data_IF_381480472046
#
_entry.id   IF_381480472046
#
_cell.length_a   1.000
_cell.length_b   1.000
_cell.length_c   1.000
_cell.angle_alpha   90.00
_cell.angle_beta   90.00
_cell.angle_gamma   90.00
#
_symmetry.space_group_name_H-M   'P 1'
#
loop_
_entity.id
_entity.type
_entity.pdbx_description
1 polymer ?
#
# COMPACT_ATOMS: atom_id res chain seq x y z
N UNK A 1 -10.16 -69.43 -11.03
CA UNK A 1 -10.29 -68.02 -11.39
C UNK A 1 -11.50 -67.27 -12.34
N UNK A 2 -12.39 -67.92 -13.17
CA UNK A 2 -13.57 -67.29 -13.42
C UNK A 2 -14.65 -66.63 -12.62
N UNK A 3 -14.69 -67.47 -11.25
CA UNK A 3 -15.49 -66.70 -10.08
C UNK A 3 -14.70 -65.93 -9.27
N UNK A 4 -13.37 -65.76 -9.27
CA UNK A 4 -12.62 -64.99 -8.65
C UNK A 4 -12.75 -63.17 -9.79
N UNK A 5 -12.80 -63.77 -10.31
CA UNK A 5 -13.11 -62.32 -11.85
C UNK A 5 -14.10 -61.80 -11.91
N UNK A 6 -15.32 -63.01 -11.53
CA UNK A 6 -16.87 -62.15 -11.34
C UNK A 6 -16.86 -61.44 -10.21
N UNK A 7 -16.33 -62.04 -9.53
CA UNK A 7 -16.45 -61.39 -7.68
C UNK A 7 -15.44 -59.69 -7.92
N UNK A 8 -14.46 -59.55 -8.15
CA UNK A 8 -13.89 -58.43 -8.55
C UNK A 8 -14.33 -57.45 -9.25
N UNK A 9 -15.06 -57.69 -10.34
CA UNK A 9 -15.97 -56.93 -11.51
C UNK A 9 -17.26 -56.80 -10.99
N UNK A 10 -17.65 -57.06 -10.30
CA UNK A 10 -18.70 -56.65 -9.23
C UNK A 10 -18.34 -55.55 -8.12
N UNK A 11 -17.34 -55.99 -7.18
CA UNK A 11 -16.72 -55.53 -6.52
C UNK A 11 -16.54 -54.02 -6.93
N UNK A 12 -15.83 -54.12 -8.45
CA UNK A 12 -15.06 -52.81 -9.46
C UNK A 12 -16.53 -51.80 -9.49
N UNK A 13 -17.75 -52.50 -9.95
CA UNK A 13 -18.88 -52.33 -10.32
C UNK A 13 -19.30 -51.13 -8.74
N UNK A 14 -19.42 -51.94 -8.20
CA UNK A 14 -20.28 -51.53 -6.31
C UNK A 14 -19.02 -50.31 -5.99
N UNK A 15 -18.03 -50.26 -6.38
CA UNK A 15 -17.09 -48.94 -5.96
C UNK A 15 -17.67 -47.61 -6.92
N UNK A 16 -17.37 -48.10 -7.84
CA UNK A 16 -17.65 -47.29 -9.02
C UNK A 16 -19.03 -46.42 -9.16
N UNK A 17 -20.23 -47.56 -8.72
CA UNK A 17 -21.35 -46.62 -8.17
C UNK A 17 -21.50 -45.59 -6.89
N UNK A 18 -20.93 -46.52 -5.96
CA UNK A 18 -20.82 -45.83 -4.49
C UNK A 18 -19.52 -44.72 -4.90
N UNK A 19 -19.00 -44.72 -5.37
CA UNK A 19 -17.72 -42.85 -5.92
C UNK A 19 -19.02 -42.12 -6.65
N UNK A 20 -19.39 -42.82 -8.02
CA UNK A 20 -20.55 -41.96 -8.64
C UNK A 20 -21.57 -41.37 -7.48
N UNK A 21 -22.57 -42.10 -7.09
CA UNK A 21 -23.07 -41.89 -6.56
C UNK A 21 -22.72 -40.57 -5.24
N UNK A 22 -21.65 -40.88 -4.47
CA UNK A 22 -20.63 -40.24 -3.70
C UNK A 22 -20.45 -38.43 -4.36
N UNK A 23 -20.16 -38.03 -5.57
CA UNK A 23 -20.15 -37.53 -6.33
C UNK A 23 -20.83 -36.86 -6.89
N UNK A 24 -22.08 -37.44 -6.97
CA UNK A 24 -23.41 -36.65 -7.23
C UNK A 24 -23.81 -35.80 -6.04
N UNK A 25 -23.56 -36.53 -4.83
CA UNK A 25 -24.51 -36.51 -3.64
C UNK A 25 -23.55 -34.97 -3.39
N UNK A 26 -21.77 -35.14 -3.52
CA UNK A 26 -21.34 -33.56 -3.30
C UNK A 26 -21.70 -32.60 -3.97
N UNK A 27 -21.75 -32.98 -5.68
CA UNK A 27 -21.80 -31.45 -6.35
C UNK A 27 -23.47 -30.89 -5.57
N UNK A 28 -24.39 -31.73 -5.45
CA UNK A 28 -25.80 -30.64 -4.63
C UNK A 28 -25.20 -30.34 -3.47
N UNK A 29 -24.45 -30.77 -2.47
CA UNK A 29 -23.73 -29.44 -1.92
C UNK A 29 -22.95 -28.46 -2.10
N UNK A 30 -22.24 -28.89 -2.73
CA UNK A 30 -21.55 -27.35 -3.98
C UNK A 30 -22.71 -26.59 -4.53
N UNK A 31 -23.64 -27.38 -5.25
CA UNK A 31 -24.77 -26.35 -5.82
C UNK A 31 -25.49 -25.58 -4.59
N UNK A 32 -25.79 -26.31 -3.42
CA UNK A 32 -26.57 -25.53 -2.55
C UNK A 32 -25.65 -24.16 -1.90
N UNK A 33 -24.55 -24.62 -1.98
CA UNK A 33 -23.01 -23.59 -0.99
C UNK A 33 -23.27 -22.55 -1.96
N UNK A 34 -23.25 -23.13 -3.23
CA UNK A 34 -23.13 -21.68 -4.08
C UNK A 34 -24.39 -20.74 -4.34
N UNK A 35 -25.69 -21.42 -4.11
CA UNK A 35 -26.96 -20.67 -4.11
C UNK A 35 -26.82 -19.92 -3.01
N UNK A 36 -26.54 -20.13 -1.64
CA UNK A 36 -26.46 -19.74 -0.39
C UNK A 36 -25.58 -18.94 -0.55
N UNK A 37 -24.27 -19.07 -0.90
CA UNK A 37 -23.25 -17.63 -1.60
C UNK A 37 -23.65 -16.05 -2.09
N UNK A 38 -24.54 -16.64 -3.45
CA UNK A 38 -25.55 -15.74 -4.29
C UNK A 38 -26.44 -15.28 -2.97
N UNK A 39 -26.91 -15.81 -2.09
CA UNK A 39 -28.47 -15.32 -1.38
C UNK A 39 -27.26 -14.17 -0.33
N UNK A 40 -26.40 -14.45 -0.47
CA UNK A 40 -25.81 -13.67 1.11
C UNK A 40 -25.06 -12.49 0.36
N UNK A 41 -24.54 -12.84 -0.98
CA UNK A 41 -24.71 -11.53 -2.05
C UNK A 41 -26.03 -10.12 -2.34
N UNK A 42 -26.98 -10.90 -2.30
CA UNK A 42 -28.47 -10.69 -3.08
C UNK A 42 -28.59 -10.00 -1.38
N UNK A 43 -28.47 -10.25 -0.29
CA UNK A 43 -28.78 -10.09 1.03
C UNK A 43 -27.84 -8.60 1.58
N UNK A 44 -27.02 -8.28 0.71
CA UNK A 44 -26.10 -7.06 1.08
C UNK A 44 -26.43 -6.55 -0.27
N UNK A 45 -27.57 -6.21 -0.65
CA UNK A 45 -27.61 -5.31 -2.18
C UNK A 45 -26.92 -5.90 -2.84
N UNK A 46 -26.35 -6.66 -3.19
CA UNK A 46 -25.58 -7.34 -4.35
C UNK A 46 -26.41 -7.63 -5.59
N UNK A 47 -26.25 -7.84 -6.57
CA UNK A 47 -26.84 -8.58 -7.66
C UNK A 47 -25.97 -9.10 -8.76
N UNK A 48 -26.34 -10.93 -8.76
CA UNK A 48 -25.61 -11.66 -9.66
C UNK A 48 -26.52 -12.64 -10.79
N UNK A 49 -25.85 -11.75 -11.96
CA UNK A 49 -26.48 -12.34 -12.86
C UNK A 49 -25.65 -13.52 -13.88
N UNK A 50 -26.33 -14.25 -14.64
CA UNK A 50 -25.29 -15.70 -15.77
C UNK A 50 -25.58 -15.96 -16.72
N UNK A 51 -25.67 -15.98 -17.79
CA UNK A 51 -26.79 -16.47 -18.67
C UNK A 51 -26.74 -18.74 -18.29
N UNK A 52 -25.67 -18.80 -17.78
CA UNK A 52 -25.48 -20.42 -17.59
C UNK A 52 -24.30 -20.51 -16.18
N UNK A 53 -24.46 -21.54 -15.42
CA UNK A 53 -23.78 -21.74 -14.54
C UNK A 53 -23.47 -23.80 -14.79
N UNK A 54 -22.24 -23.73 -14.71
CA UNK A 54 -22.01 -25.39 -15.00
C UNK A 54 -21.12 -25.91 -14.10
N UNK A 55 -21.39 -27.23 -13.51
CA UNK A 55 -20.03 -27.40 -12.76
C UNK A 55 -20.32 -28.94 -13.15
N UNK A 56 -18.83 -28.69 -13.01
CA UNK A 56 -17.98 -30.23 -13.24
C UNK A 56 -16.94 -30.40 -12.28
N UNK A 57 -15.73 -31.41 -13.30
CA UNK A 57 -14.61 -31.91 -12.22
C UNK A 57 -14.94 -33.00 -11.82
N UNK A 58 -13.48 -34.15 -12.05
CA UNK A 58 -14.24 -35.43 -11.69
C UNK A 58 -12.11 -36.00 -11.67
N UNK A 59 -11.88 -36.59 -10.31
CA UNK A 59 -13.16 -37.09 -9.36
C UNK A 59 -12.48 -36.47 -8.33
N UNK A 60 -11.48 -35.25 -8.30
CA UNK A 60 -10.37 -34.57 -7.18
C UNK A 60 -11.04 -33.59 -6.87
N UNK A 61 -11.80 -32.54 -7.51
CA UNK A 61 -11.90 -31.65 -7.70
C UNK A 61 -13.48 -30.89 -8.26
N UNK A 62 -14.12 -29.48 -8.05
CA UNK A 62 -15.05 -29.07 -8.25
C UNK A 62 -14.32 -27.91 -9.88
N UNK A 63 -15.37 -27.80 -10.70
CA UNK A 63 -14.83 -26.99 -11.90
C UNK A 63 -16.30 -25.80 -11.90
N UNK A 64 -16.41 -25.01 -11.46
CA UNK A 64 -17.74 -24.43 -12.05
C UNK A 64 -17.23 -23.27 -12.91
N UNK A 65 -18.02 -22.99 -13.69
CA UNK A 65 -18.19 -22.17 -14.81
C UNK A 65 -19.41 -20.99 -14.96
N UNK A 66 -19.45 -19.87 -15.10
CA UNK A 66 -20.08 -19.04 -15.09
C UNK A 66 -19.83 -18.61 -16.42
N UNK A 67 -21.01 -18.76 -17.57
CA UNK A 67 -21.19 -17.89 -19.25
C UNK A 67 -21.67 -16.62 -18.46
N UNK A 68 -20.99 -15.58 -19.24
CA UNK A 68 -21.58 -14.23 -19.34
C UNK A 68 -21.94 -13.46 -18.21
N UNK A 69 -20.79 -14.04 -17.12
CA UNK A 69 -21.57 -13.20 -15.41
C UNK A 69 -21.44 -12.14 -15.60
N UNK A 70 -22.49 -11.02 -14.61
CA UNK A 70 -22.53 -9.92 -14.24
C UNK A 70 -22.32 -9.81 -12.98
N UNK A 71 -21.92 -9.18 -12.42
CA UNK A 71 -22.03 -9.29 -10.78
C UNK A 71 -21.86 -7.93 -10.53
N UNK A 72 -22.75 -7.20 -9.68
CA UNK A 72 -23.12 -5.77 -9.15
C UNK A 72 -22.88 -5.74 -7.55
N UNK A 73 -21.81 -5.41 -6.85
CA UNK A 73 -21.15 -5.62 -5.93
C UNK A 73 -21.42 -4.59 -5.04
N UNK A 74 -22.26 -3.88 -4.10
CA UNK A 74 -22.16 -2.40 -3.26
C UNK A 74 -20.89 -2.44 -2.39
N UNK A 75 -20.16 -1.88 -2.54
CA UNK A 75 -18.88 -1.58 -1.65
C UNK A 75 -19.10 -0.55 -0.86
N UNK A 76 -18.78 -0.28 0.34
CA UNK A 76 -18.77 0.47 1.60
C UNK A 76 -17.97 1.95 0.52
N UNK A 77 -18.99 3.31 0.16
CA UNK A 77 -18.65 4.42 -0.20
C UNK A 77 -18.93 4.51 -1.70
N UNK A 78 -19.60 2.97 -2.84
CA UNK A 78 -19.70 2.84 -4.40
C UNK A 78 -20.46 1.12 -4.16
N UNK A 79 -20.76 1.53 -5.65
CA UNK A 79 -20.85 0.24 -6.50
C UNK A 79 -20.05 -0.25 -7.42
N UNK A 80 -19.46 -1.61 -7.26
CA UNK A 80 -18.31 -2.27 -8.22
C UNK A 80 -19.34 -3.07 -8.89
N UNK A 81 -19.27 -2.79 -10.55
CA UNK A 81 -19.61 -3.88 -11.90
C UNK A 81 -18.31 -4.62 -12.15
N UNK A 82 -18.72 -6.01 -11.96
CA UNK A 82 -18.00 -6.96 -13.02
C UNK A 82 -19.03 -7.56 -14.40
N UNK A 83 -17.73 -7.70 -15.53
CA UNK A 83 -18.70 -8.14 -16.74
C UNK A 83 -17.92 -8.92 -17.55
N UNK A 84 -17.78 -10.37 -17.43
CA UNK A 84 -16.77 -10.76 -18.85
C UNK A 84 -17.91 -12.04 -19.39
N UNK A 85 -17.25 -12.21 -20.36
CA UNK A 85 -17.22 -13.37 -21.30
C UNK A 85 -17.22 -15.34 -20.89
N UNK A 86 -16.53 -14.81 -19.37
CA UNK A 86 -16.65 -16.19 -18.49
C UNK A 86 -15.93 -15.94 -17.52
N UNK A 87 -16.42 -16.63 -16.45
CA UNK A 87 -15.59 -16.50 -15.00
C UNK A 87 -15.71 -18.35 -15.03
N UNK A 88 -13.98 -18.80 -14.19
CA UNK A 88 -14.17 -19.90 -14.01
C UNK A 88 -13.46 -20.06 -12.29
N UNK A 89 -14.11 -20.52 -11.74
CA UNK A 89 -13.90 -21.20 -10.24
C UNK A 89 -13.17 -22.75 -10.50
N UNK A 90 -12.35 -23.07 -9.83
CA UNK A 90 -11.45 -24.65 -9.14
C UNK A 90 -11.06 -24.91 -7.63
N UNK A 91 -12.04 -26.00 -7.33
CA UNK A 91 -11.25 -26.32 -6.05
C UNK A 91 -11.05 -27.78 -5.71
N UNK A 92 -10.11 -27.92 -5.62
CA UNK A 92 -9.48 -29.21 -5.52
C UNK A 92 -9.43 -29.78 -3.64
N UNK A 93 -10.35 -31.23 -3.58
CA UNK A 93 -10.60 -31.71 -2.40
C UNK A 93 -9.87 -32.48 -1.74
N UNK A 94 -8.86 -32.78 -2.64
CA UNK A 94 -7.68 -33.57 -1.86
C UNK A 94 -6.22 -33.46 -1.48
N UNK A 95 -5.66 -31.94 -2.03
CA UNK A 95 -4.49 -31.88 -2.62
C UNK A 95 -4.23 -30.24 -1.99
N UNK A 96 -4.91 -29.95 -0.75
CA UNK A 96 -4.95 -28.48 -0.01
C UNK A 96 -5.94 -27.44 -0.05
N UNK A 97 -6.24 -27.07 0.66
CA UNK A 97 -7.13 -25.97 0.89
C UNK A 97 -7.37 -25.11 0.02
N UNK A 98 -7.26 -25.26 -1.09
CA UNK A 98 -7.05 -23.85 -2.31
C UNK A 98 -8.01 -23.64 -3.34
N UNK A 99 -8.63 -22.76 -3.62
CA UNK A 99 -9.83 -22.17 -4.06
C UNK A 99 -9.07 -21.21 -5.29
N UNK A 100 -9.18 -21.62 -7.15
CA UNK A 100 -8.47 -20.86 -8.01
C UNK A 100 -9.72 -20.10 -8.32
N UNK A 101 -9.49 -19.15 -8.96
CA UNK A 101 -10.50 -18.24 -9.94
C UNK A 101 -9.72 -18.06 -11.26
N UNK A 102 -9.68 -18.47 -12.36
CA UNK A 102 -9.58 -18.00 -13.65
C UNK A 102 -10.48 -16.53 -14.09
N UNK A 103 -9.67 -16.25 -14.25
CA UNK A 103 -10.36 -14.53 -15.00
C UNK A 103 -10.61 -14.28 -16.55
N UNK A 104 -11.13 -13.80 -17.08
CA UNK A 104 -11.11 -13.73 -18.87
C UNK A 104 -10.00 -13.34 -18.96
N UNK A 105 -9.77 -12.87 -20.11
CA UNK A 105 -8.69 -11.91 -20.85
C UNK A 105 -8.82 -10.82 -21.16
N UNK A 106 -10.20 -10.20 -21.31
CA UNK A 106 -10.94 -9.16 -21.14
C UNK A 106 -11.80 -9.19 -20.39
N UNK A 107 -12.24 -8.16 -19.20
CA UNK A 107 -12.92 -7.82 -18.07
C UNK A 107 -12.84 -6.33 -18.13
N UNK A 108 -14.52 -6.40 -17.90
CA UNK A 108 -14.83 -4.27 -17.78
C UNK A 108 -14.88 -4.37 -16.01
N UNK A 109 -14.16 -3.48 -15.34
CA UNK A 109 -14.80 -3.06 -14.49
C UNK A 109 -15.31 -1.63 -13.97
N UNK A 110 -16.54 -1.43 -13.41
CA UNK A 110 -16.97 0.17 -13.26
C UNK A 110 -16.90 0.03 -11.48
N UNK A 111 -16.18 1.42 -11.41
CA UNK A 111 -16.44 1.74 -9.87
C UNK A 111 -17.33 2.97 -9.83
N UNK A 112 -18.41 2.87 -9.57
CA UNK A 112 -18.82 4.15 -9.08
C UNK A 112 -19.18 4.33 -7.74
N UNK A 113 -18.36 5.64 -7.46
CA UNK A 113 -18.36 6.26 -6.26
C UNK A 113 -19.44 7.14 -5.72
N UNK A 114 -19.93 7.15 -4.83
CA UNK A 114 -20.69 8.39 -4.04
C UNK A 114 -19.89 9.91 -4.27
N UNK A 115 -20.37 11.01 -5.00
CA UNK A 115 -19.63 12.25 -5.16
C UNK A 115 -18.00 12.20 -5.73
N UNK A 116 -17.87 11.17 -6.37
CA UNK A 116 -16.56 11.07 -7.33
C UNK A 116 -16.78 11.22 -8.43
N UNK A 117 -16.27 11.36 -9.36
CA UNK A 117 -16.21 10.56 -10.78
C UNK A 117 -16.25 9.37 -11.22
N UNK A 118 -17.07 8.56 -11.96
CA UNK A 118 -17.03 7.29 -12.04
C UNK A 118 -15.54 6.82 -12.48
N UNK A 119 -15.51 5.93 -12.19
CA UNK A 119 -13.93 5.07 -12.41
C UNK A 119 -14.35 4.12 -13.42
N UNK A 120 -14.10 4.05 -14.57
CA UNK A 120 -14.10 2.64 -15.14
C UNK A 120 -12.76 2.43 -15.46
N UNK A 121 -12.40 1.05 -15.69
CA UNK A 121 -11.01 0.51 -15.40
C UNK A 121 -11.49 -1.02 -17.07
N UNK A 122 -10.75 -0.40 -18.06
CA UNK A 122 -10.88 -1.72 -18.71
C UNK A 122 -9.40 -2.27 -18.71
N UNK A 123 -9.91 -3.99 -18.39
CA UNK A 123 -8.77 -4.96 -17.85
C UNK A 123 -8.94 -5.56 -19.21
N UNK A 124 -7.76 -5.83 -20.00
CA UNK A 124 -7.36 -6.73 -20.66
C UNK A 124 -5.97 -7.63 -19.66
N UNK A 125 -6.17 -8.79 -19.83
CA UNK A 125 -5.19 -9.80 -18.66
C UNK A 125 -4.62 -10.99 -19.40
N UNK A 126 -3.45 -11.42 -19.76
CA UNK A 126 -3.01 -12.74 -19.90
C UNK A 126 -3.08 -13.77 -18.46
N UNK A 127 -3.69 -14.36 -18.96
CA UNK A 127 -3.98 -15.69 -17.69
C UNK A 127 -4.35 -14.46 -16.19
N UNK A 128 -5.10 -13.88 -15.79
CA UNK A 128 -5.61 -13.32 -14.75
C UNK A 128 -6.11 -14.63 -13.92
N UNK A 129 -5.51 -14.93 -12.55
CA UNK A 129 -5.65 -16.12 -11.95
C UNK A 129 -6.03 -15.42 -10.05
N UNK A 130 -6.84 -15.91 -9.28
CA UNK A 130 -7.46 -15.25 -7.86
C UNK A 130 -6.70 -17.14 -7.27
N UNK A 131 -5.89 -16.64 -6.62
CA UNK A 131 -5.59 -18.01 -5.55
C UNK A 131 -6.09 -17.51 -4.28
N UNK A 132 -6.84 -18.11 -3.90
CA UNK A 132 -7.38 -18.22 -2.23
C UNK A 132 -6.32 -19.22 -1.61
N UNK A 133 -6.19 -19.24 -0.47
CA UNK A 133 -5.68 -20.45 0.80
C UNK A 133 -7.19 -20.16 1.65
N UNK A 134 -7.28 -21.54 1.83
CA UNK A 134 -8.84 -21.49 2.96
C UNK A 134 -8.35 -22.18 4.17
N UNK A 135 -7.99 -21.47 5.24
CA UNK A 135 -8.12 -22.08 6.61
C UNK A 135 -8.91 -23.19 7.36
N UNK A 136 -8.82 -23.40 8.79
CA UNK A 136 -10.31 -23.30 9.77
C UNK A 136 -11.08 -22.62 9.70
N UNK A 137 -10.73 -21.46 10.03
CA UNK A 137 -11.61 -20.44 10.08
C UNK A 137 -11.86 -19.36 8.63
N UNK A 138 -11.64 -19.53 7.89
CA UNK A 138 -11.81 -18.67 6.41
C UNK A 138 -10.85 -18.75 5.46
N UNK A 139 -10.59 -17.76 4.87
CA UNK A 139 -9.64 -17.06 3.97
C UNK A 139 -8.31 -16.82 4.67
N UNK A 140 -7.29 -17.30 4.67
CA UNK A 140 -6.32 -17.42 5.02
C UNK A 140 -5.43 -16.41 4.29
N UNK A 141 -6.12 -16.32 2.90
CA UNK A 141 -4.61 -15.36 2.15
C UNK A 141 -5.68 -15.81 0.45
N UNK A 142 -4.89 -14.25 -0.37
CA UNK A 142 -5.74 -14.32 -1.63
C UNK A 142 -4.35 -13.87 -2.35
N UNK A 143 -3.94 -14.40 -3.19
CA UNK A 143 -2.92 -13.88 -4.31
C UNK A 143 -3.73 -13.77 -5.92
N UNK A 144 -3.49 -12.58 -6.22
CA UNK A 144 -3.83 -12.44 -7.71
C UNK A 144 -2.83 -12.48 -8.66
N UNK A 145 -2.79 -13.01 -9.90
CA UNK A 145 -1.40 -12.92 -10.88
C UNK A 145 -2.12 -12.54 -12.03
N UNK A 146 -1.14 -12.22 -13.10
CA UNK A 146 -1.41 -12.59 -14.27
C UNK A 146 0.15 -12.31 -15.11
N UNK A 147 0.00 -12.91 -16.05
CA UNK A 147 1.16 -12.60 -17.24
C UNK A 147 1.48 -11.36 -17.48
N UNK A 148 0.49 -10.46 -17.74
CA UNK A 148 0.23 -9.47 -17.95
C UNK A 148 -0.92 -8.57 -17.73
N UNK A 149 -1.11 -7.58 -17.54
CA UNK A 149 -2.31 -6.71 -17.56
C UNK A 149 -2.19 -5.25 -18.18
N UNK A 150 -3.11 -5.27 -18.98
CA UNK A 150 -3.19 -4.20 -20.04
C UNK A 150 -4.50 -2.74 -18.96
N UNK A 151 -3.90 -1.86 -18.55
CA UNK A 151 -4.90 -0.84 -17.59
C UNK A 151 -4.97 0.33 -18.87
N UNK A 152 -6.78 0.33 -19.19
CA UNK A 152 -7.45 1.09 -20.33
C UNK A 152 -8.49 2.58 -19.24
N UNK A 153 -7.43 3.27 -19.59
CA UNK A 153 -9.02 4.60 -19.48
C UNK A 153 -9.31 4.79 -18.18
N UNK A 154 -8.79 4.95 -17.26
CA UNK A 154 -8.99 5.63 -15.73
C UNK A 154 -9.65 6.82 -16.51
N UNK A 155 -11.06 7.47 -16.29
CA UNK A 155 -11.38 8.39 -16.35
C UNK A 155 -11.80 9.11 -15.15
N UNK A 156 -11.66 10.57 -14.23
CA UNK A 156 -11.68 10.83 -13.13
C UNK A 156 -10.52 10.74 -12.08
N UNK A 157 -10.59 11.71 -11.76
CA UNK A 157 -10.05 12.21 -10.53
C UNK A 157 -8.44 13.70 -11.08
N UNK A 158 -7.78 13.62 -11.05
CA UNK A 158 -6.50 15.06 -11.25
C UNK A 158 -5.89 14.80 -12.57
N UNK A 159 -6.29 13.63 -12.77
CA UNK A 159 -6.16 13.10 -14.28
C UNK A 159 -6.78 13.00 -15.39
N UNK A 160 -6.52 13.62 -16.46
CA UNK A 160 -7.90 13.19 -17.93
C UNK A 160 -7.68 11.64 -18.08
N UNK A 161 -6.49 11.03 -18.30
CA UNK A 161 -6.25 9.80 -18.42
C UNK A 161 -5.45 9.18 -18.02
N UNK A 162 -5.20 8.10 -17.38
CA UNK A 162 -3.84 6.96 -17.12
C UNK A 162 -4.08 6.01 -17.84
N UNK A 163 -3.48 5.35 -18.53
CA UNK A 163 -3.34 4.23 -19.21
C UNK A 163 -1.88 3.24 -18.47
N UNK A 164 -2.13 2.07 -18.87
CA UNK A 164 -0.52 1.04 -18.43
C UNK A 164 -0.71 -0.20 -18.94
N UNK A 165 0.71 -0.77 -18.89
CA UNK A 165 0.81 -2.19 -19.03
C UNK A 165 1.82 -2.49 -18.10
N UNK A 166 1.31 -3.53 -17.54
CA UNK A 166 2.17 -4.10 -16.32
C UNK A 166 2.18 -5.68 -16.60
N UNK A 167 4.08 -6.14 -16.75
CA UNK A 167 3.86 -7.38 -16.68
C UNK A 167 4.19 -8.39 -15.21
N UNK A 168 3.90 -9.66 -15.23
CA UNK A 168 4.01 -10.31 -14.31
C UNK A 168 3.07 -9.73 -12.76
N UNK A 169 1.92 -8.92 -13.00
CA UNK A 169 1.87 -8.25 -11.90
C UNK A 169 0.53 -9.22 -10.68
N UNK A 170 1.68 -9.09 -9.49
CA UNK A 170 1.25 -10.18 -8.68
C UNK A 170 0.56 -8.75 -7.45
N UNK A 171 -0.45 -9.06 -6.63
CA UNK A 171 -1.22 -9.00 -5.39
C UNK A 171 -1.29 -9.91 -4.36
N UNK A 172 -0.49 -10.12 -3.94
CA UNK A 172 -0.87 -10.96 -2.58
C UNK A 172 -1.16 -10.58 -0.74
N UNK A 173 -2.23 -10.97 -0.73
CA UNK A 173 -2.44 -10.35 0.81
C UNK A 173 -2.81 -12.03 1.60
N UNK A 174 -2.09 -12.24 2.67
CA UNK A 174 -1.69 -13.33 3.72
C UNK A 174 -2.16 -12.96 4.96
N UNK A 175 -3.06 -13.10 5.88
CA UNK A 175 -2.99 -13.38 7.38
C UNK A 175 -1.98 -14.43 8.00
N UNK A 176 -1.41 -13.63 8.74
CA UNK A 176 0.22 -15.09 9.33
C UNK A 176 -0.42 -15.26 10.37
N UNK A 177 -1.36 -16.30 10.73
CA UNK A 177 -2.15 -16.57 11.80
C UNK A 177 -2.58 -15.54 12.95
N UNK A 178 -2.18 -15.26 13.94
CA UNK A 178 -3.32 -14.55 15.03
C UNK A 178 -2.19 -12.87 14.67
N UNK A 179 -1.49 -12.62 13.46
CA UNK A 179 -0.61 -12.06 13.27
C UNK A 179 -1.10 -10.59 12.31
N UNK A 180 -0.74 -8.92 12.20
CA UNK A 180 -0.95 -8.62 11.05
C UNK A 180 -1.07 -9.09 9.59
N UNK A 181 -2.25 -8.75 9.21
CA UNK A 181 -2.36 -8.95 7.36
C UNK A 181 -0.90 -8.13 6.82
N UNK A 182 -0.43 -8.65 5.94
CA UNK A 182 0.89 -8.37 5.03
C UNK A 182 0.00 -8.24 3.27
N UNK A 183 -0.29 -7.36 2.93
CA UNK A 183 -0.54 -7.00 1.51
C UNK A 183 1.09 -6.41 1.09
N UNK A 184 0.94 -7.44 -0.03
CA UNK A 184 1.91 -7.21 -1.37
C UNK A 184 1.54 -7.00 -2.71
N UNK A 185 2.22 -5.53 -2.93
CA UNK A 185 1.72 -5.62 -4.76
C UNK A 185 3.55 -5.31 -5.22
N UNK A 186 3.28 -6.20 -6.62
CA UNK A 186 4.67 -6.45 -6.99
C UNK A 186 4.03 -6.26 -8.56
N UNK A 187 5.68 -6.23 -9.31
CA UNK A 187 5.51 -6.46 -10.80
C UNK A 187 6.64 -6.05 -11.33
N UNK A 188 6.71 -6.90 -12.34
CA UNK A 188 8.86 -7.12 -13.45
C UNK A 188 9.15 -6.15 -14.45
N UNK A 189 8.02 -5.55 -15.05
CA UNK A 189 8.03 -4.56 -15.87
C UNK A 189 6.43 -3.88 -15.76
N UNK A 190 6.50 -1.86 -15.69
CA UNK A 190 5.50 -1.58 -15.87
C UNK A 190 5.99 0.17 -16.66
N UNK A 191 4.78 -0.11 -17.57
CA UNK A 191 4.89 1.25 -18.73
C UNK A 191 3.22 2.35 -18.44
N UNK A 192 3.46 3.47 -18.07
CA UNK A 192 2.36 4.19 -18.10
C UNK A 192 2.40 5.08 -18.40
N UNK A 193 1.08 5.35 -19.10
CA UNK A 193 0.70 6.99 -19.69
C UNK A 193 -0.06 7.88 -18.89
N UNK A 194 0.58 8.89 -19.10
CA UNK A 194 -0.35 9.88 -17.88
C UNK A 194 -0.89 11.24 -18.79
N UNK A 195 -2.03 11.57 -18.91
CA UNK A 195 -2.44 12.64 -19.32
C UNK A 195 -3.21 13.53 -18.73
N UNK A 196 -3.02 15.03 -18.21
CA UNK A 196 -3.25 15.99 -17.52
C UNK A 196 -4.78 16.36 -17.91
N UNK A 197 -5.54 16.82 -17.34
CA UNK A 197 -6.91 17.23 -17.80
C UNK A 197 -6.35 18.70 -18.25
N UNK A 198 -7.36 19.01 -19.31
CA UNK A 198 -6.89 20.35 -20.55
C UNK A 198 -7.67 21.58 -19.57
N UNK A 199 -8.35 21.34 -18.00
CA UNK A 199 -8.45 22.58 -17.47
C UNK A 199 -8.00 23.28 -16.73
N UNK A 200 -6.33 22.99 -16.55
CA UNK A 200 -5.17 23.37 -15.91
C UNK A 200 -4.84 24.85 -16.22
N UNK A 201 -5.49 25.90 -16.01
CA UNK A 201 -5.15 27.48 -16.19
C UNK A 201 -3.64 27.59 -16.82
N UNK A 202 -2.84 26.72 -16.03
CA UNK A 202 -1.21 26.81 -15.86
C UNK A 202 -0.20 26.47 -17.36
N UNK A 203 -0.64 25.46 -18.10
CA UNK A 203 0.03 24.86 -19.10
C UNK A 203 -0.37 23.50 -19.63
N UNK A 204 -0.15 22.96 -20.70
CA UNK A 204 -0.86 22.01 -20.93
C UNK A 204 0.35 20.97 -20.61
N UNK A 205 0.79 20.05 -19.73
CA UNK A 205 1.70 19.17 -19.78
C UNK A 205 0.96 18.14 -20.61
N UNK A 206 2.36 18.20 -21.90
CA UNK A 206 2.22 16.77 -22.98
C UNK A 206 1.89 15.50 -22.38
N UNK A 207 0.90 14.99 -22.74
CA UNK A 207 1.01 13.33 -22.00
C UNK A 207 2.34 12.67 -22.03
N UNK A 208 2.71 12.13 -20.97
CA UNK A 208 3.78 11.39 -20.65
C UNK A 208 3.72 10.11 -20.14
N UNK A 209 5.13 9.68 -20.46
CA UNK A 209 5.09 8.41 -20.29
C UNK A 209 6.48 8.09 -19.12
N UNK A 210 5.82 7.27 -18.23
CA UNK A 210 6.92 6.28 -17.00
C UNK A 210 6.65 5.23 -17.17
N UNK A 211 8.23 4.31 -17.04
CA UNK A 211 8.51 3.18 -17.05
C UNK A 211 9.02 2.74 -16.14
N UNK A 212 8.90 1.63 -15.63
CA UNK A 212 9.74 0.91 -14.27
C UNK A 212 10.18 -0.64 -14.75
N UNK A 213 10.90 -0.85 -14.30
CA UNK A 213 11.38 -2.14 -14.80
C UNK A 213 10.84 -3.51 -12.98
N UNK A 214 10.84 -2.76 -12.24
CA UNK A 214 10.35 -3.37 -10.82
C UNK A 214 9.73 -2.48 -9.94
N UNK A 215 8.63 -3.00 -9.71
CA UNK A 215 7.75 -2.14 -8.67
C UNK A 215 6.93 -3.18 -7.22
N UNK A 216 7.69 -3.04 -5.98
CA UNK A 216 7.21 -3.61 -5.03
C UNK A 216 6.77 -2.78 -4.24
N UNK A 217 5.35 -2.95 -3.73
CA UNK A 217 4.84 -2.27 -2.48
C UNK A 217 4.58 -3.32 -1.59
N UNK A 218 5.19 -3.46 -0.28
CA UNK A 218 4.81 -4.15 1.15
C UNK A 218 3.73 -3.52 1.74
N UNK A 219 3.05 -3.88 2.63
CA UNK A 219 2.13 -2.96 3.80
C UNK A 219 1.85 -4.14 4.72
N UNK A 220 2.44 -4.19 5.96
CA UNK A 220 2.31 -5.50 6.97
C UNK A 220 1.56 -4.23 7.93
N UNK A 221 0.39 -4.73 9.22
CA UNK A 221 0.08 -4.41 9.80
C UNK A 221 -1.20 -4.77 10.23
N UNK A 222 -1.60 -4.28 11.48
CA UNK A 222 -3.16 -4.84 12.47
C UNK A 222 -3.77 -4.94 11.66
N UNK A 223 -5.16 -5.63 11.28
CA UNK A 223 -6.38 -5.75 10.67
C UNK A 223 -7.64 -5.37 11.58
N UNK A 224 -7.38 -4.95 12.76
CA UNK A 224 -8.52 -5.13 13.53
C UNK A 224 -8.11 -3.95 14.10
N UNK A 225 -9.49 -3.38 14.80
CA UNK A 225 -8.90 -2.52 15.67
C UNK A 225 -8.55 -2.72 16.59
N UNK A 226 -7.75 -2.41 17.50
CA UNK A 226 -6.87 -2.72 18.48
C UNK A 226 -6.71 -2.18 19.69
N UNK A 227 -6.96 -2.23 21.16
CA UNK A 227 -6.33 -1.05 22.21
C UNK A 227 -5.04 -1.14 22.44
N UNK A 228 -4.32 -1.95 21.93
CA UNK A 228 -2.82 -1.90 22.05
C UNK A 228 -2.09 -1.35 20.82
N UNK A 229 -0.56 -0.92 20.68
CA UNK A 229 0.19 -0.46 19.63
C UNK A 229 0.11 -2.25 18.99
N UNK A 230 0.57 -2.47 17.72
CA UNK A 230 0.91 -3.38 17.26
C UNK A 230 1.90 -3.17 16.09
N UNK A 231 3.04 -4.16 16.24
CA UNK A 231 3.88 -3.79 14.78
C UNK A 231 3.44 -4.00 13.40
N UNK A 232 3.74 -2.62 12.70
CA UNK A 232 3.89 -1.97 11.01
C UNK A 232 4.91 -2.23 10.42
N UNK A 233 4.88 -2.83 9.28
CA UNK A 233 5.57 -2.20 8.62
C UNK A 233 5.43 -1.82 6.86
N UNK A 234 6.31 -0.78 6.02
CA UNK A 234 6.03 -0.33 4.44
C UNK A 234 7.77 -0.75 3.89
N UNK A 235 7.06 -1.26 3.36
CA UNK A 235 8.21 -1.04 2.21
C UNK A 235 7.80 -0.78 0.82
N UNK A 236 8.44 0.37 0.10
CA UNK A 236 8.38 0.95 -1.13
C UNK A 236 9.23 0.62 -2.37
N UNK A 237 9.30 0.40 -3.32
CA UNK A 237 10.95 -0.06 -4.00
C UNK A 237 9.95 0.28 -5.42
N UNK A 238 10.79 0.68 -6.33
CA UNK A 238 11.24 0.58 -7.56
C UNK A 238 12.44 1.50 -7.83
N UNK A 239 12.36 0.34 -9.04
CA UNK A 239 13.84 0.07 -9.67
C UNK A 239 13.65 0.41 -11.52
N UNK A 240 14.75 0.93 -11.55
CA UNK A 240 15.04 1.48 -13.14
C UNK A 240 14.13 2.24 -13.94
N UNK A 241 13.44 3.24 -12.76
CA UNK A 241 12.63 4.26 -13.44
C UNK A 241 13.08 5.70 -14.70
N UNK A 242 12.48 5.08 -15.35
CA UNK A 242 12.57 5.81 -16.78
C UNK A 242 11.54 7.03 -17.12
N UNK A 243 11.48 8.35 -17.22
CA UNK A 243 10.71 9.10 -17.79
C UNK A 243 11.12 9.04 -19.01
N UNK A 244 10.19 9.46 -20.01
CA UNK A 244 10.07 9.48 -21.65
C UNK A 244 11.10 10.70 -22.25
N UNK A 245 11.33 10.85 -23.30
CA UNK A 245 12.35 11.86 -24.09
C UNK A 245 11.42 13.07 -23.55
N UNK A 246 10.01 13.23 -23.99
CA UNK A 246 9.06 14.36 -23.86
C UNK A 246 9.04 15.21 -22.95
N UNK A 247 8.94 14.46 -21.35
CA UNK A 247 9.21 15.05 -20.51
C UNK A 247 10.53 15.48 -20.02
N UNK A 248 11.68 14.61 -20.81
CA UNK A 248 13.16 15.15 -19.86
C UNK A 248 13.32 16.32 -21.20
N UNK A 249 12.77 16.42 -22.02
CA UNK A 249 12.93 17.52 -23.38
C UNK A 249 12.30 18.94 -23.08
N UNK A 250 11.15 18.91 -21.70
CA UNK A 250 10.86 19.92 -20.82
C UNK A 250 11.60 20.47 -20.01
N UNK A 251 12.47 19.26 -19.16
CA UNK A 251 13.27 20.33 -18.12
C UNK A 251 14.64 20.26 -18.60
N UNK A 252 15.47 19.54 -19.29
CA UNK A 252 16.26 19.70 -19.72
C UNK A 252 16.49 19.17 -21.14
N UNK A 253 16.36 19.90 -22.41
CA UNK A 253 16.78 19.86 -23.47
C UNK A 253 18.16 19.64 -23.71
N UNK A 254 18.62 20.28 -23.19
CA UNK A 254 20.54 20.13 -23.55
C UNK A 254 21.10 18.52 -23.32
N UNK A 255 20.33 17.96 -22.38
CA UNK A 255 20.94 16.68 -21.86
C UNK A 255 21.74 16.70 -20.60
N UNK A 256 21.77 17.92 -20.13
CA UNK A 256 22.67 18.12 -19.10
C UNK A 256 22.75 17.45 -17.34
N UNK A 257 21.82 17.19 -17.51
CA UNK A 257 21.08 16.27 -16.50
C UNK A 257 21.28 14.48 -17.07
N UNK A 258 22.17 13.81 -16.11
CA UNK A 258 22.52 12.07 -16.05
C UNK A 258 20.97 11.43 -16.61
N UNK A 259 20.77 11.25 -17.91
CA UNK A 259 19.43 10.28 -17.40
C UNK A 259 19.39 8.62 -17.32
N UNK A 260 20.51 8.46 -16.40
CA UNK A 260 20.73 6.96 -15.84
C UNK A 260 19.05 6.70 -15.14
N UNK A 261 18.76 5.14 -15.29
CA UNK A 261 17.47 4.84 -14.65
C UNK A 261 17.06 5.29 -13.14
N UNK A 262 16.28 5.80 -12.63
CA UNK A 262 16.13 6.13 -11.31
C UNK A 262 15.60 5.19 -10.30
N UNK A 263 15.68 5.21 -8.96
CA UNK A 263 15.84 4.24 -8.07
C UNK A 263 15.07 4.59 -6.88
N UNK A 264 14.18 4.38 -6.16
CA UNK A 264 13.42 4.94 -5.27
C UNK A 264 13.11 3.40 -4.45
N UNK A 265 13.72 3.39 -2.85
CA UNK A 265 13.41 2.61 -1.75
C UNK A 265 13.32 3.46 -1.04
N UNK A 266 11.96 2.72 -0.10
CA UNK A 266 11.55 3.24 1.59
C UNK A 266 11.11 2.09 2.39
N UNK A 267 11.86 1.69 3.02
CA UNK A 267 11.56 0.90 4.51
C UNK A 267 11.91 1.49 5.96
N UNK A 268 10.12 1.41 6.31
CA UNK A 268 10.12 1.53 7.29
C UNK A 268 8.73 1.10 8.39
N UNK A 269 9.38 0.87 9.56
CA UNK A 269 8.55 0.26 10.29
C UNK A 269 8.63 0.90 11.93
N UNK A 270 7.31 0.80 12.44
CA UNK A 270 6.74 1.40 13.74
C UNK A 270 5.19 1.22 13.86
N UNK A 271 5.36 1.02 15.59
CA UNK A 271 4.07 0.81 16.25
C UNK A 271 2.78 1.12 15.74
N UNK A 272 1.83 0.44 15.60
CA UNK A 272 0.50 1.25 14.67
C UNK A 272 -1.02 1.04 15.90
N UNK A 273 -1.30 1.79 15.64
CA UNK A 273 -2.98 1.55 16.65
C UNK A 273 -3.99 2.20 15.72
N UNK A 274 -4.61 1.51 15.01
CA UNK A 274 -5.93 2.61 14.31
C UNK A 274 -7.06 2.90 15.63
N UNK A 275 -6.98 4.10 15.52
CA UNK A 275 -8.12 4.91 15.83
C UNK A 275 -9.59 4.37 15.48
N UNK A 276 -9.76 4.26 14.32
CA UNK A 276 -11.08 3.64 13.92
C UNK A 276 -10.89 1.90 13.83
N UNK A 277 -12.46 1.52 13.10
CA UNK A 277 -12.21 0.24 12.68
C UNK A 277 -11.58 0.03 10.55
N UNK A 278 -10.43 -0.72 10.52
CA UNK A 278 -9.56 -0.35 9.08
C UNK A 278 -10.59 -1.57 8.08
N UNK A 279 -11.30 -1.77 8.82
CA UNK A 279 -11.84 -2.97 7.94
C UNK A 279 -13.29 -2.04 7.12
N UNK A 280 -13.10 -0.89 7.91
CA UNK A 280 -14.07 0.01 7.25
C UNK A 280 -13.79 1.53 7.18
N UNK A 281 -12.53 1.05 6.46
CA UNK A 281 -12.15 2.42 5.06
C UNK A 281 -12.24 1.79 3.74
N UNK A 282 -13.29 2.26 3.43
CA UNK A 282 -13.77 2.75 1.69
C UNK A 282 -13.69 3.92 1.56
N UNK A 283 -12.64 4.51 0.51
CA UNK A 283 -12.16 5.17 -0.58
C UNK A 283 -12.10 7.01 -0.30
N UNK A 284 -12.28 7.17 1.36
CA UNK A 284 -12.36 8.44 1.86
C UNK A 284 -10.95 8.17 3.19
N UNK A 285 -10.39 7.63 2.94
CA UNK A 285 -9.12 8.06 3.39
C UNK A 285 -9.12 9.61 3.50
N UNK A 286 -9.94 10.42 4.79
CA UNK A 286 -9.51 11.51 5.26
C UNK A 286 -8.29 11.57 5.63
N UNK A 287 -7.47 11.82 4.96
CA UNK A 287 -5.76 12.31 5.28
C UNK A 287 -5.16 13.09 6.23
N UNK A 288 -6.26 13.57 7.00
CA UNK A 288 -5.91 14.31 7.81
C UNK A 288 -6.91 13.73 9.19
N UNK A 289 -7.77 12.91 9.30
CA UNK A 289 -8.21 11.84 10.34
C UNK A 289 -8.37 10.49 10.29
N UNK A 290 -6.98 10.61 9.67
CA UNK A 290 -6.04 9.30 9.77
C UNK A 290 -5.62 8.82 10.93
N UNK A 291 -6.31 7.63 11.61
CA UNK A 291 -6.45 7.62 12.98
C UNK A 291 -4.92 6.83 12.98
N UNK A 292 -4.23 6.92 12.39
CA UNK A 292 -2.91 6.64 12.84
C UNK A 292 -1.98 6.87 13.87
N UNK A 293 -2.26 6.46 15.10
CA UNK A 293 -1.28 6.71 16.60
C UNK A 293 -0.26 5.75 16.47
N UNK A 294 0.86 6.41 15.79
CA UNK A 294 1.79 5.80 15.49
C UNK A 294 3.14 6.77 16.82
N UNK A 295 3.28 6.12 17.75
CA UNK A 295 4.26 6.49 19.09
C UNK A 295 5.76 6.68 18.44
N UNK A 296 6.04 6.85 16.62
CA UNK A 296 7.89 6.59 16.23
C UNK A 296 7.33 5.34 15.47
N UNK A 297 8.41 6.03 14.56
CA UNK A 297 8.42 5.24 13.19
C UNK A 297 10.27 5.19 13.13
N UNK A 298 10.66 3.72 12.82
CA UNK A 298 12.00 3.61 12.68
C UNK A 298 12.19 3.52 10.62
N UNK A 299 13.08 4.40 10.20
CA UNK A 299 13.38 4.47 8.63
C UNK A 299 14.76 3.55 8.70
N UNK A 300 14.25 2.04 8.64
CA UNK A 300 15.80 1.06 7.95
C UNK A 300 16.13 1.42 6.76
N UNK A 301 15.64 2.43 5.87
CA UNK A 301 16.65 2.32 4.70
C UNK A 301 15.53 3.52 3.62
N UNK A 302 16.10 4.60 3.06
CA UNK A 302 15.30 5.27 2.31
C UNK A 302 16.43 5.99 1.72
N UNK A 303 16.31 5.31 0.17
CA UNK A 303 17.13 5.37 -0.38
C UNK A 303 16.43 5.83 -2.43
N UNK A 304 17.58 6.96 -2.86
CA UNK A 304 16.89 7.45 -4.22
C UNK A 304 18.10 7.35 -5.21
N UNK A 305 18.07 7.43 -6.26
CA UNK A 305 19.11 7.79 -7.28
C UNK A 305 18.50 8.55 -8.70
N UNK A 306 18.70 9.73 -9.10
CA UNK A 306 17.90 10.20 -9.83
C UNK A 306 18.85 11.52 -10.43
N UNK A 307 19.45 11.69 -11.82
CA UNK A 307 19.95 12.53 -12.60
C UNK A 307 21.39 12.74 -12.13
N UNK A 308 22.24 11.83 -11.86
CA UNK A 308 23.70 11.76 -10.80
C UNK A 308 23.77 11.85 -9.70
N UNK A 309 22.51 11.87 -8.72
CA UNK A 309 22.32 12.32 -7.31
C UNK A 309 22.22 10.84 -6.72
N UNK A 310 22.74 10.37 -5.53
CA UNK A 310 22.16 9.29 -5.24
C UNK A 310 22.11 10.06 -3.24
N UNK A 311 21.40 9.50 -2.94
CA UNK A 311 20.97 9.44 -1.52
C UNK A 311 20.76 8.49 -0.95
N UNK A 312 21.08 8.52 0.74
CA UNK A 312 20.59 7.22 1.31
C UNK A 312 20.54 7.81 2.63
N UNK A 313 19.07 7.28 3.47
CA UNK A 313 18.82 7.96 5.01
C UNK A 313 18.55 6.77 5.85
N UNK A 314 18.76 6.74 6.88
CA UNK A 314 18.50 5.93 8.11
C UNK A 314 17.54 6.98 9.16
N UNK A 315 17.08 6.45 9.46
CA UNK A 315 16.45 7.30 10.71
C UNK A 315 15.44 6.64 11.90
N UNK A 316 15.16 7.16 12.90
CA UNK A 316 14.10 7.08 14.11
C UNK A 316 13.72 8.40 14.43
N UNK A 317 12.36 8.34 14.08
CA UNK A 317 11.70 9.51 15.02
C UNK A 317 10.28 9.04 16.12
N UNK A 318 10.21 9.68 16.90
CA UNK A 318 9.23 9.57 18.04
C UNK A 318 8.30 10.69 18.37
N UNK A 319 7.26 10.85 19.11
CA UNK A 319 6.79 11.45 19.61
C UNK A 319 5.50 12.47 18.31
N UNK A 320 5.30 10.68 17.49
CA UNK A 320 4.39 11.04 16.28
C UNK A 320 3.02 11.37 16.33
N UNK A 321 2.37 10.79 18.01
CA UNK A 321 0.87 10.56 17.92
C UNK A 321 0.53 11.87 18.46
N UNK A 322 -0.60 12.23 17.80
CA UNK A 322 -1.67 12.96 18.17
C UNK A 322 -2.25 12.74 19.70
N UNK A 323 -2.01 13.89 20.40
CA UNK A 323 -1.88 14.07 21.80
C UNK A 323 -2.29 15.61 22.19
N UNK A 324 -3.58 15.51 23.69
CA UNK A 324 -3.97 17.28 23.25
C UNK A 324 -2.66 18.33 23.67
N UNK A 325 -1.29 17.73 23.67
CA UNK A 325 -0.39 19.06 23.64
C UNK A 325 0.42 18.71 22.48
N UNK A 326 0.68 19.36 21.83
CA UNK A 326 1.66 19.45 20.67
C UNK A 326 2.88 19.06 20.89
N UNK A 327 3.56 17.61 21.23
CA UNK A 327 4.87 17.02 21.08
C UNK A 327 5.56 17.35 20.03
N UNK A 328 6.53 17.88 20.18
CA UNK A 328 7.26 18.35 18.88
C UNK A 328 7.87 16.69 18.39
N UNK A 329 8.19 16.60 17.04
CA UNK A 329 8.64 14.93 16.86
C UNK A 329 10.09 14.76 17.25
N UNK A 330 10.68 13.90 18.21
CA UNK A 330 12.07 13.66 18.79
C UNK A 330 12.87 12.96 18.44
N UNK A 331 13.36 12.78 17.05
CA UNK A 331 14.55 11.91 16.70
C UNK A 331 16.18 11.99 16.24
N UNK A 332 16.58 11.01 15.60
CA UNK A 332 18.30 11.00 14.77
C UNK A 332 17.94 10.42 13.62
N UNK A 333 18.54 11.04 12.61
CA UNK A 333 18.52 10.50 11.61
C UNK A 333 20.18 10.65 10.87
N UNK A 334 20.32 9.99 9.97
CA UNK A 334 21.75 10.05 8.79
C UNK A 334 21.66 9.98 7.35
N UNK A 335 21.79 10.81 6.61
CA UNK A 335 21.52 11.03 5.85
C UNK A 335 23.06 11.24 5.20
N UNK A 336 23.34 10.38 3.82
CA UNK A 336 24.62 10.43 2.92
C UNK A 336 24.24 11.18 1.55
N UNK A 337 24.53 11.86 0.74
CA UNK A 337 24.56 11.54 -0.36
C UNK A 337 26.10 12.42 -1.35
N UNK A 338 25.93 11.37 -2.50
CA UNK A 338 26.89 11.63 -3.38
C UNK A 338 26.23 12.23 -4.55
N UNK A 339 26.67 13.32 -5.29
CA UNK A 339 26.95 14.21 -6.59
C UNK A 339 25.64 15.32 -6.38
N UNK A 340 25.67 15.81 -5.46
CA UNK A 340 24.69 16.93 -4.72
C UNK A 340 25.56 18.05 -5.43
N UNK A 341 26.40 18.45 -5.09
CA UNK A 341 27.05 19.89 -5.38
C UNK A 341 27.15 19.82 -7.42
N UNK A 342 27.47 18.57 -7.75
CA UNK A 342 27.18 18.59 -9.51
C UNK A 342 26.23 18.87 -9.82
N UNK A 343 25.12 18.35 -9.53
CA UNK A 343 23.64 18.11 -9.55
C UNK A 343 22.85 19.88 -9.89
N UNK A 344 23.71 20.51 -8.25
CA UNK A 344 23.24 22.01 -7.97
C UNK A 344 23.85 22.82 -9.48
N UNK A 345 25.31 22.40 -9.88
CA UNK A 345 25.71 22.83 -10.62
C UNK A 345 24.96 22.59 -12.24
N UNK A 346 24.75 21.72 -12.42
CA UNK A 346 24.03 21.56 -13.69
C UNK A 346 22.50 21.91 -13.79
N UNK A 347 21.86 21.83 -12.50
CA UNK A 347 20.16 22.91 -12.39
C UNK A 347 20.63 24.28 -12.59
N UNK A 348 21.60 25.27 -12.50
CA UNK A 348 21.68 26.28 -12.22
C UNK A 348 22.17 27.12 -14.11
N UNK A 349 23.12 25.42 -14.44
CA UNK A 349 23.26 25.88 -15.88
C UNK A 349 22.02 25.58 -16.75
N UNK A 350 20.67 24.91 -16.55
CA UNK A 350 19.55 24.94 -17.20
C UNK A 350 18.58 25.64 -16.85
N UNK A 351 19.59 26.70 -16.25
CA UNK A 351 18.13 27.27 -15.34
C UNK A 351 16.90 27.05 -14.59
N UNK A 352 17.10 26.04 -14.15
CA UNK A 352 16.22 25.39 -12.80
C UNK A 352 16.61 25.98 -11.18
N UNK A 353 18.03 26.53 -11.31
CA UNK A 353 17.99 27.04 -9.97
C UNK A 353 18.28 28.49 -10.41
N UNK A 354 17.96 29.35 -9.34
CA UNK A 354 18.46 30.89 -10.17
C UNK A 354 20.21 30.21 -9.12
N UNK A 355 20.68 31.40 -10.16
CA UNK A 355 22.40 31.35 -9.47
C UNK A 355 22.17 32.08 -7.72
N UNK A 356 21.56 32.92 -7.35
CA UNK A 356 21.65 33.10 -5.78
C UNK A 356 21.17 31.73 -4.78
N UNK A 357 20.16 31.44 -5.62
CA UNK A 357 19.56 29.78 -4.98
C UNK A 357 21.12 28.54 -4.86
N UNK A 358 21.68 28.69 -5.84
CA UNK A 358 22.69 27.94 -5.66
C UNK A 358 23.85 28.48 -5.05
N UNK A 359 24.44 29.69 -4.99
CA UNK A 359 25.34 30.46 -3.90
C UNK A 359 24.88 29.53 -2.32
N UNK A 360 23.22 30.19 -2.03
CA UNK A 360 22.70 29.73 -1.03
C UNK A 360 22.64 28.20 -0.75
N UNK A 361 22.87 27.46 -2.04
CA UNK A 361 22.89 25.69 -1.66
C UNK A 361 23.86 25.41 -1.06
N UNK A 362 24.92 26.23 -2.09
CA UNK A 362 26.60 25.65 -1.72
C UNK A 362 27.21 26.09 -0.23
N UNK A 363 26.81 26.90 0.25
CA UNK A 363 27.20 27.77 1.55
C UNK A 363 25.88 26.57 2.63
N UNK A 364 25.40 26.62 2.89
CA UNK A 364 24.85 25.40 3.57
C UNK A 364 24.87 24.41 3.50
N UNK A 365 25.21 23.39 2.60
CA UNK A 365 25.61 22.31 2.11
C UNK A 365 27.17 22.11 2.74
N UNK A 366 27.91 22.98 2.73
CA UNK A 366 29.56 23.54 3.26
C UNK A 366 29.36 23.15 4.37
N UNK A 367 28.09 24.10 5.29
CA UNK A 367 28.33 24.61 6.47
C UNK A 367 27.55 23.60 7.50
N UNK A 368 26.42 22.62 6.66
CA UNK A 368 26.16 21.41 7.87
C UNK A 368 26.00 20.06 7.18
N UNK A 369 27.23 19.74 6.64
CA UNK A 369 26.95 18.43 6.10
C UNK A 369 28.93 18.07 6.15
N UNK A 370 29.10 16.82 6.29
CA UNK A 370 30.68 16.82 6.75
C UNK A 370 31.16 15.59 5.31
N UNK A 371 32.18 16.35 4.66
CA UNK A 371 32.79 15.70 3.84
C UNK A 371 33.10 13.98 3.89
N UNK A 372 33.07 13.81 3.04
CA UNK A 372 33.10 12.00 3.07
C UNK A 372 34.62 12.02 2.37
N UNK A 373 34.98 10.71 2.47
CA UNK A 373 36.39 10.43 1.10
C UNK A 373 35.68 9.77 -0.51
N UNK A 374 35.96 10.42 -1.08
CA UNK A 374 35.76 10.73 -2.55
C UNK A 374 35.11 12.08 -2.80
N UNK A 375 35.31 12.17 -4.17
CA UNK A 375 34.14 13.54 -5.15
C UNK A 375 32.83 13.57 -4.93
N UNK A 376 32.68 14.64 -4.30
CA UNK A 376 31.13 14.98 -4.10
C UNK A 376 30.43 14.08 -3.32
N UNK A 377 30.67 13.81 -2.32
CA UNK A 377 29.98 12.61 -1.22
C UNK A 377 30.38 13.47 0.16
N UNK A 378 28.92 13.49 0.75
CA UNK A 378 28.79 14.06 2.20
C UNK A 378 27.93 13.83 2.53
N UNK A 379 27.80 13.72 4.16
CA UNK A 379 26.98 13.02 5.18
C UNK A 379 26.45 14.16 5.99
N UNK A 380 25.37 14.32 6.46
CA UNK A 380 24.75 15.05 7.86
C UNK A 380 23.98 13.91 8.56
N UNK A 381 23.95 14.25 9.86
CA UNK A 381 23.52 13.71 11.25
C UNK A 381 22.33 14.76 11.97
N UNK A 382 20.95 14.34 11.39
CA UNK A 382 19.80 15.18 11.76
C UNK A 382 19.80 14.83 13.22
N UNK A 383 19.38 15.70 14.24
CA UNK A 383 18.55 15.78 15.66
C UNK A 383 17.36 16.25 15.54
N UNK A 384 16.51 15.86 15.47
CA UNK A 384 14.57 16.16 15.69
C UNK A 384 14.45 16.34 17.64
N UNK A 385 14.47 17.62 17.81
CA UNK A 385 14.35 17.74 19.88
C UNK A 385 13.16 18.51 19.73
N UNK A 386 12.87 19.33 20.60
CA UNK A 386 11.57 20.05 21.42
C UNK A 386 12.06 21.35 20.72
N UNK A 387 13.03 21.63 20.52
CA UNK A 387 13.17 22.94 20.33
C UNK A 387 13.65 23.06 18.66
N UNK A 388 13.50 22.81 18.11
CA UNK A 388 13.66 22.39 16.59
C UNK A 388 14.87 21.26 16.12
N UNK A 389 15.17 22.10 14.73
CA UNK A 389 16.16 20.57 14.20
C UNK A 389 17.95 20.68 14.58
N UNK A 390 18.19 20.09 14.90
CA UNK A 390 20.19 20.35 15.28
C UNK A 390 20.76 19.22 14.12
N UNK A 391 21.72 19.90 13.86
CA UNK A 391 22.34 19.45 12.75
C UNK A 391 24.33 19.29 13.46
N UNK A 392 24.96 17.93 13.93
CA UNK A 392 26.03 17.60 14.61
C UNK A 392 25.83 18.62 15.40
N UNK A 393 25.45 18.78 16.38
CA UNK A 393 25.44 19.91 18.38
C UNK A 393 24.89 21.07 17.64
N UNK A 394 24.87 21.36 16.33
CA UNK A 394 24.32 22.99 15.75
C UNK A 394 23.06 23.31 15.54
N UNK A 395 22.42 24.13 16.14
CA UNK A 395 20.98 24.55 15.83
C UNK A 395 20.73 25.06 14.00
N UNK A 396 20.35 24.23 13.83
CA UNK A 396 19.67 24.09 12.23
C UNK A 396 18.77 25.50 11.72
N UNK A 397 17.88 25.39 12.85
CA UNK A 397 16.91 26.42 12.79
C UNK A 397 16.05 26.38 13.83
N UNK A 398 15.61 27.74 14.44
CA UNK A 398 15.28 28.11 15.45
C UNK A 398 14.79 29.43 15.98
N UNK A 399 14.09 30.24 16.47
CA UNK A 399 14.65 31.26 17.20
C UNK A 399 14.23 31.49 18.66
N UNK A 400 15.80 32.36 19.03
CA UNK A 400 15.81 33.09 20.25
C UNK A 400 16.55 32.09 21.53
N UNK A 401 17.20 32.27 22.25
CA UNK A 401 18.19 31.85 23.42
C UNK A 401 17.24 31.39 24.45
N UNK A 402 17.60 30.46 25.33
CA UNK A 402 18.61 30.22 25.89
C UNK A 402 19.01 28.31 26.16
N UNK A 403 19.52 27.81 26.89
CA UNK A 403 20.26 26.57 26.92
C UNK A 403 19.19 26.14 28.48
N UNK A 404 18.44 25.03 28.71
CA UNK A 404 18.47 24.49 29.91
C UNK A 404 19.26 23.56 30.35
N UNK A 405 19.66 23.52 31.50
CA UNK A 405 20.51 22.63 32.34
C UNK A 405 20.71 20.91 31.56
N UNK A 406 21.72 20.14 31.85
CA UNK A 406 22.00 18.41 31.34
C UNK A 406 21.12 17.97 32.62
N UNK A 407 20.65 17.19 31.17
CA UNK A 407 19.67 15.88 31.47
C UNK A 407 20.21 14.56 33.05
N UNK A 408 21.04 15.04 33.64
CA UNK A 408 21.83 14.95 34.66
C UNK A 408 20.73 14.41 36.31
N UNK A 409 20.31 15.41 36.96
CA UNK A 409 19.50 16.16 38.11
C UNK A 409 17.96 16.02 38.09
N UNK A 410 17.49 14.42 38.40
CA UNK A 410 15.89 14.77 38.94
C UNK A 410 15.96 13.33 39.68
N UNK A 411 16.93 13.91 41.57
CA UNK A 411 15.92 12.77 42.43
C UNK A 411 15.18 13.57 43.22
N UNK A 412 14.02 13.51 43.33
CA UNK A 412 12.62 13.55 43.53
C UNK A 412 12.91 14.50 45.12
N UNK A 413 12.80 16.00 45.50
CA UNK A 413 12.38 16.39 46.85
C UNK A 413 10.99 16.33 47.36
N UNK A 414 10.81 15.96 48.20
CA UNK A 414 9.96 15.46 49.35
C UNK A 414 9.10 16.68 49.38
N UNK A 415 7.82 17.37 49.19
CA UNK A 415 6.94 18.38 49.80
C UNK A 415 6.55 18.33 51.22
N UNK A 416 7.39 19.30 51.95
CA UNK A 416 6.31 19.33 53.11
C UNK A 416 5.10 19.81 53.38
N UNK A 417 4.46 19.17 54.37
CA UNK A 417 2.72 19.75 54.98
C UNK A 417 2.60 20.98 55.74
N UNK A 418 1.96 21.64 55.67
CA UNK A 418 1.89 22.87 56.11
C UNK A 418 0.64 22.55 56.91
N UNK A 419 0.94 22.89 58.47
CA UNK A 419 0.00 22.55 59.41
C UNK A 419 -1.00 24.25 59.37
N UNK A 420 -2.29 23.77 60.28
CA UNK A 420 -2.78 24.58 60.62
C UNK A 420 -2.80 26.20 61.23
N UNK A 421 -3.58 27.00 60.82
CA UNK A 421 -3.76 28.09 61.41
C UNK A 421 -5.36 28.51 61.48
N UNK A 422 -6.24 28.97 62.59
CA UNK A 422 -7.35 29.44 62.95
C UNK A 422 -7.84 30.37 62.45
N UNK A 423 -9.44 31.12 62.13
CA UNK A 423 -9.97 32.11 62.82
C UNK A 423 -11.04 32.44 61.88
N UNK A 424 -12.18 32.67 62.47
CA UNK A 424 -13.35 33.46 61.97
C UNK A 424 -14.60 32.55 61.93
N UNK A 425 -15.56 32.50 61.68
CA UNK A 425 -17.03 32.77 61.32
C UNK A 425 -17.23 34.22 61.75
N UNK A 426 -17.88 34.80 61.03
CA UNK A 426 -19.48 35.30 61.68
C UNK A 426 -20.88 34.91 61.05
N UNK A 427 -21.70 34.43 61.02
CA UNK A 427 -23.26 35.07 61.23
C UNK A 427 -23.84 35.43 60.00
N UNK A 428 -24.78 34.54 59.25
CA UNK A 428 -25.85 35.00 58.46
C UNK A 428 -27.10 36.17 59.41
N UNK A 429 -28.05 36.59 58.15
CA UNK A 429 -28.94 36.05 58.83
C UNK A 429 -29.69 35.95 57.35
N UNK A 430 -30.74 35.46 56.89
CA UNK A 430 -32.56 35.11 56.81
C UNK A 430 -32.71 36.16 56.21
N UNK A 431 -33.09 35.74 54.53
CA UNK A 431 -34.79 35.58 54.33
C UNK A 431 -35.01 34.70 53.17
#
# INVERSE_FOLDING_TARGET
>A
MRRLLLILLRLALVVILAWSALWFGLRVVVERQLDAAEQRIAARGGEIGYERREIGGFPLGYRVTWTRPALRLPQAGGVLNFAGPWLRARVSVLLGRRARLDLPEKLTLELSRTGHADLSLDLASAALRLDARLGLGGVEGVEVTADRLDLRHLAGGPFASLSGEVERPRIAARRIADRPLAVEVSFESGRFSLAAEPSDPGGRLPPFRIAAEKGIMRLAGPVEPAAALSDASVRFEMQALVLDEALWAHIDPDRRLPRDPARLVLAARGPLRWAGDPRRLPGQVDWDALPLLSPGLTVSEFSASAAGLEFTATGRVANLAPGDTPSFPVGEGHVEFTGLDTLTDRLAEIGLLEHRAKVFAAAFTRAYTRALDGEDRRAVDLRLGPEGVFLEERLAFGPFRRPPPSLDAAAPAKAPVPETLEGRVPSAPAD
#
